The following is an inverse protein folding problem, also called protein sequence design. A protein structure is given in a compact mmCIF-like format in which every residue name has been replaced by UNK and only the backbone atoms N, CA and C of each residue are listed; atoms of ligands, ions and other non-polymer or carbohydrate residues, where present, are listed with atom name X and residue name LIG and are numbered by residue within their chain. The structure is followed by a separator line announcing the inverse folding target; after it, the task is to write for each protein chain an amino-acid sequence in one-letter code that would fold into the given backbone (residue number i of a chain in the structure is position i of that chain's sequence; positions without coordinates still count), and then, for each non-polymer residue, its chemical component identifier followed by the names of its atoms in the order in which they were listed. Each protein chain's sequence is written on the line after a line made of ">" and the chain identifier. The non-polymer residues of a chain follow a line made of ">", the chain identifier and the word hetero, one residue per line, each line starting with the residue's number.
data_IF_775117215497
#
_entry.id   IF_775117215497
#
_cell.length_a   1.000
_cell.length_b   1.000
_cell.length_c   1.000
_cell.angle_alpha   90.00
_cell.angle_beta   90.00
_cell.angle_gamma   90.00
#
_symmetry.space_group_name_H-M   'P 1'
#
loop_
_entity.id
_entity.type
_entity.pdbx_description
1 polymer ?
#
# COMPACT_ATOMS: atom_id res chain seq x y z
N UNK A 1 -11.86 11.48 8.69
CA UNK A 1 -13.55 10.95 8.60
C UNK A 1 -14.22 12.04 8.17
N UNK A 2 -15.54 11.61 7.38
CA UNK A 2 -16.54 12.39 7.35
C UNK A 2 -17.27 13.31 8.29
N UNK A 3 -16.63 12.92 9.80
CA UNK A 3 -17.08 13.85 10.69
C UNK A 3 -16.13 14.75 11.09
N UNK A 4 -14.64 15.25 10.74
CA UNK A 4 -13.69 15.66 10.99
C UNK A 4 -12.51 15.48 11.57
N UNK A 5 -12.46 14.62 11.91
CA UNK A 5 -11.45 14.07 12.19
C UNK A 5 -10.28 13.41 11.35
N UNK A 6 -9.06 13.67 11.30
CA UNK A 6 -8.13 13.79 10.15
C UNK A 6 -7.08 13.14 10.75
N UNK A 7 -6.51 11.76 10.28
CA UNK A 7 -5.28 11.21 10.52
C UNK A 7 -3.94 11.53 9.05
N UNK A 8 -3.14 11.63 10.15
CA UNK A 8 -1.68 11.54 8.93
C UNK A 8 -0.66 10.62 9.70
N UNK A 9 -0.12 10.67 8.47
CA UNK A 9 0.94 9.74 7.75
C UNK A 9 1.96 10.66 7.37
N UNK A 10 3.28 10.55 8.13
CA UNK A 10 4.46 11.08 7.46
C UNK A 10 5.55 10.03 6.99
N UNK A 11 5.36 9.88 5.72
CA UNK A 11 6.48 9.06 4.41
C UNK A 11 8.06 8.76 5.43
N UNK A 12 7.66 7.78 5.50
CA UNK A 12 9.11 7.30 6.62
C UNK A 12 10.24 6.97 5.39
N UNK A 13 9.89 6.24 4.51
CA UNK A 13 11.21 6.37 3.06
C UNK A 13 11.33 7.18 2.08
N UNK A 14 12.15 8.36 2.32
CA UNK A 14 11.94 9.54 1.19
C UNK A 14 12.97 8.36 0.18
N UNK A 15 12.60 9.13 -1.15
CA UNK A 15 12.89 8.95 -2.27
C UNK A 15 14.52 9.42 -2.67
N UNK A 16 15.52 9.03 -2.60
CA UNK A 16 16.64 9.42 -2.61
C UNK A 16 16.90 10.04 -4.13
N UNK A 17 16.87 9.03 -4.73
CA UNK A 17 17.35 8.96 -6.36
C UNK A 17 16.07 10.25 -6.53
N UNK A 18 15.56 11.08 -6.21
CA UNK A 18 15.00 12.27 -6.39
C UNK A 18 15.13 13.30 -5.60
N UNK A 19 16.10 12.81 -4.79
CA UNK A 19 16.58 13.81 -4.42
C UNK A 19 15.54 14.58 -2.33
N UNK A 20 14.54 13.76 -2.71
CA UNK A 20 13.32 14.32 -1.30
C UNK A 20 14.36 14.13 -0.11
N UNK A 21 14.94 13.51 0.07
CA UNK A 21 15.99 12.89 1.73
C UNK A 21 16.18 14.67 1.84
N UNK A 22 16.89 15.47 1.14
CA UNK A 22 17.21 17.14 1.10
C UNK A 22 16.16 17.96 0.87
N UNK A 23 15.35 17.47 0.69
CA UNK A 23 14.14 18.68 0.67
C UNK A 23 13.14 18.38 2.06
N UNK A 24 12.86 17.13 2.31
CA UNK A 24 11.85 16.69 3.21
C UNK A 24 11.98 15.80 4.42
N UNK A 25 11.21 16.06 5.89
CA UNK A 25 11.73 15.19 6.59
C UNK A 25 10.75 13.90 6.57
N UNK A 26 12.05 12.60 7.07
CA UNK A 26 11.37 11.64 7.08
C UNK A 26 10.53 11.15 8.64
N UNK A 27 9.13 10.52 8.36
CA UNK A 27 8.30 9.89 9.39
C UNK A 27 9.18 9.21 9.94
N UNK A 28 8.57 9.03 11.32
CA UNK A 28 9.58 7.74 12.35
C UNK A 28 8.08 7.02 12.80
N UNK A 29 7.09 6.85 12.61
CA UNK A 29 5.38 6.40 13.21
C UNK A 29 5.03 5.53 11.70
N UNK A 30 4.80 4.22 12.09
CA UNK A 30 3.81 3.62 11.41
C UNK A 30 2.53 3.20 12.16
N UNK A 31 1.33 3.82 11.63
CA UNK A 31 -0.32 4.45 11.88
C UNK A 31 -1.17 3.63 11.40
N UNK A 32 -1.52 3.11 12.62
CA UNK A 32 -2.63 2.11 12.08
C UNK A 32 -3.87 2.88 12.45
N UNK A 33 -4.81 3.12 11.19
CA UNK A 33 -6.29 4.03 11.66
C UNK A 33 -7.38 2.74 11.47
N UNK A 34 -8.30 2.89 12.81
CA UNK A 34 -9.71 2.21 12.10
C UNK A 34 -10.70 2.83 11.50
N UNK A 35 -11.40 2.64 10.64
CA UNK A 35 -12.69 2.95 10.02
C UNK A 35 -13.41 2.11 9.73
N UNK A 36 -14.55 2.23 10.08
CA UNK A 36 -15.97 1.22 9.55
C UNK A 36 -15.47 0.28 10.07
N UNK A 37 -14.51 0.02 10.87
CA UNK A 37 -14.06 -1.08 11.35
C UNK A 37 -12.92 -2.29 10.79
N UNK A 38 -12.74 -1.63 10.11
CA UNK A 38 -11.89 -1.87 9.52
C UNK A 38 -10.32 -1.34 9.50
N UNK A 39 -9.26 -1.85 9.96
CA UNK A 39 -8.08 -1.41 10.39
C UNK A 39 -7.02 -1.51 8.93
N UNK A 40 -6.05 0.17 8.90
CA UNK A 40 -6.21 0.39 7.47
C UNK A 40 -4.65 1.18 7.70
N UNK A 41 -3.94 0.51 7.18
CA UNK A 41 -1.95 1.14 6.95
C UNK A 41 -2.06 2.28 6.38
N UNK A 42 -1.91 3.02 5.90
CA UNK A 42 -1.78 3.92 4.89
C UNK A 42 -0.02 4.30 4.81
N UNK A 43 0.31 4.01 3.33
CA UNK A 43 1.69 4.34 3.65
C UNK A 43 2.04 4.68 2.00
N UNK A 44 3.46 5.63 1.67
CA UNK A 44 3.61 6.45 0.31
C UNK A 44 4.74 5.90 0.17
N UNK A 45 4.31 5.80 -1.77
CA UNK A 45 4.68 5.31 -2.68
C UNK A 45 6.24 4.42 -2.51
N UNK A 46 7.52 5.30 -2.12
CA UNK A 46 8.57 4.08 -1.70
C UNK A 46 8.63 3.22 -0.18
N UNK A 47 7.92 3.25 0.39
CA UNK A 47 7.27 2.53 1.06
C UNK A 47 7.32 0.97 0.81
N UNK A 48 6.73 0.73 -0.37
CA UNK A 48 6.08 -0.24 -0.71
C UNK A 48 7.63 -1.07 -0.93
N UNK A 49 8.51 -0.91 -1.33
CA UNK A 49 9.89 -1.45 -0.98
C UNK A 49 10.55 -2.10 -0.07
N UNK A 50 9.71 -1.33 1.54
CA UNK A 50 10.40 -2.23 2.45
C UNK A 50 9.50 -2.64 3.24
N UNK A 51 9.91 -4.12 2.95
CA UNK A 51 9.03 -5.04 3.49
C UNK A 51 8.61 -5.16 5.01
N UNK A 52 9.86 -4.82 5.82
CA UNK A 52 9.62 -4.91 7.07
C UNK A 52 8.87 -3.91 7.67
N UNK A 53 8.94 -2.65 7.25
CA UNK A 53 7.89 -1.37 7.29
C UNK A 53 6.55 -1.76 7.00
N UNK A 54 6.04 -2.68 5.60
CA UNK A 54 4.56 -3.13 5.68
C UNK A 54 3.98 -4.15 6.34
N UNK A 55 4.77 -4.67 7.23
CA UNK A 55 5.17 -6.22 7.56
C UNK A 55 3.76 -6.14 8.49
N UNK A 56 2.54 -6.79 8.56
CA UNK A 56 2.02 -7.06 9.05
C UNK A 56 2.60 -7.58 10.21
N UNK A 57 1.53 -7.27 11.69
CA UNK A 57 1.74 -7.90 13.29
C UNK A 57 0.32 -7.92 13.59
N UNK A 58 -0.24 -8.65 12.87
CA UNK A 58 -1.76 -9.31 13.03
C UNK A 58 -2.36 -8.00 13.21
N UNK A 59 -2.04 -6.68 12.80
CA UNK A 59 -2.41 -5.16 13.40
C UNK A 59 -3.37 -4.31 12.29
N UNK A 60 -3.25 -4.87 11.28
CA UNK A 60 -4.44 -4.03 9.79
C UNK A 60 -4.86 -5.81 9.32
N UNK A 61 -5.50 -4.96 8.42
CA UNK A 61 -6.77 -5.58 7.69
C UNK A 61 -6.31 -4.99 5.89
N UNK A 62 -6.37 -3.77 5.77
CA UNK A 62 -6.12 -3.15 4.26
C UNK A 62 -4.96 -2.14 4.38
N UNK A 63 -4.29 -2.57 3.62
CA UNK A 63 -2.89 -1.17 3.22
C UNK A 63 -3.13 -0.49 2.00
N UNK A 64 -2.78 0.66 2.07
CA UNK A 64 -3.14 1.70 1.02
C UNK A 64 -1.60 2.26 0.66
N UNK A 65 -1.44 2.14 -0.92
CA UNK A 65 0.04 2.80 -1.09
C UNK A 65 -1.06 4.05 -1.85
N UNK A 66 -0.45 5.27 -1.68
CA UNK A 66 -0.11 6.46 -2.17
C UNK A 66 1.08 6.83 -3.24
N UNK A 67 1.02 7.02 -4.61
CA UNK A 67 2.13 7.12 -5.46
C UNK A 67 2.50 7.83 -6.38
N UNK A 68 3.55 8.21 -6.89
CA UNK A 68 3.93 8.57 -7.70
C UNK A 68 5.22 8.07 -8.04
N UNK A 69 4.59 6.56 -8.59
CA UNK A 69 5.80 5.69 -9.71
C UNK A 69 5.79 5.33 -10.85
N UNK A 70 6.82 6.02 -11.13
CA UNK A 70 7.57 5.95 -12.73
C UNK A 70 7.63 4.95 -13.89
N UNK A 71 6.74 5.12 -14.84
CA UNK A 71 6.44 4.09 -15.99
C UNK A 71 7.39 2.86 -16.25
N UNK A 72 8.47 3.30 -16.18
CA UNK A 72 9.82 2.05 -16.17
C UNK A 72 9.79 1.21 -15.30
N UNK A 73 9.44 1.70 -14.00
CA UNK A 73 9.32 0.65 -12.52
C UNK A 73 8.15 -0.47 -12.38
N UNK A 74 6.93 -0.04 -13.37
CA UNK A 74 5.51 -0.24 -13.83
C UNK A 74 5.62 -2.00 -12.58
N UNK A 75 6.53 -2.37 -13.46
CA UNK A 75 6.65 -4.05 -13.06
C UNK A 75 6.48 -4.52 -11.30
N UNK A 76 7.72 -3.39 -10.88
CA UNK A 76 7.98 -3.37 -9.20
C UNK A 76 6.39 -3.06 -8.33
N UNK A 77 6.19 -1.97 -9.11
CA UNK A 77 4.79 -1.64 -8.55
C UNK A 77 3.68 -2.48 -8.30
N UNK A 78 3.66 -2.93 -9.59
CA UNK A 78 2.46 -4.35 -9.60
C UNK A 78 2.95 -5.57 -8.79
N UNK A 79 4.24 -6.23 -8.70
CA UNK A 79 4.42 -7.50 -8.14
C UNK A 79 4.61 -6.71 -6.50
N UNK A 80 5.35 -6.26 -6.35
CA UNK A 80 5.40 -5.50 -5.00
C UNK A 80 4.01 -5.54 -4.17
N UNK A 81 2.95 -4.64 -4.91
CA UNK A 81 1.96 -4.61 -4.21
C UNK A 81 1.00 -5.88 -3.88
N UNK A 82 1.32 -6.93 -5.11
CA UNK A 82 0.54 -8.19 -5.21
C UNK A 82 1.79 -9.42 -3.57
N UNK A 83 2.66 -8.74 -3.92
CA UNK A 83 3.69 -9.62 -2.81
C UNK A 83 2.70 -8.96 -1.19
N UNK A 84 2.77 -7.83 -1.13
CA UNK A 84 2.15 -7.26 0.19
C UNK A 84 1.23 -8.00 0.56
N UNK A 85 0.47 -8.05 -0.69
CA UNK A 85 -1.10 -8.96 -0.12
C UNK A 85 -1.11 -10.51 -0.01
N UNK A 86 -0.20 -10.75 -0.09
CA UNK A 86 -0.11 -12.15 -0.26
C UNK A 86 0.65 -12.67 1.41
N UNK A 87 1.80 -11.76 1.21
CA UNK A 87 2.44 -12.06 2.70
C UNK A 87 1.68 -11.98 3.94
N UNK A 88 1.28 -10.67 4.10
CA UNK A 88 0.73 -9.81 4.66
C UNK A 88 -0.55 -10.68 5.03
N UNK A 89 -1.30 -11.04 4.66
CA UNK A 89 -2.42 -11.54 4.03
C UNK A 89 -3.89 -10.52 4.37
N UNK A 90 -3.38 -9.63 4.04
CA UNK A 90 -4.33 -8.67 3.70
C UNK A 90 -4.79 -7.79 2.33
N UNK A 91 -6.03 -7.00 2.35
CA UNK A 91 -6.18 -6.51 1.05
C UNK A 91 -5.12 -5.71 0.85
N UNK A 92 -5.11 -4.87 -0.15
CA UNK A 92 -3.92 -4.05 -0.44
C UNK A 92 -4.41 -2.91 -1.54
N UNK A 93 -4.37 -1.63 -1.55
CA UNK A 93 -5.22 -1.12 -2.46
C UNK A 93 -3.97 0.24 -3.10
N UNK A 94 -3.25 0.11 -4.63
CA UNK A 94 -2.05 0.56 -5.12
C UNK A 94 -2.88 1.97 -5.67
N UNK A 95 -3.10 3.20 -5.34
CA UNK A 95 -3.16 4.13 -6.34
C UNK A 95 -2.08 5.24 -6.28
N UNK A 96 -2.02 4.92 -8.42
CA UNK A 96 -0.72 5.65 -8.83
C UNK A 96 -1.28 6.51 -9.18
N UNK A 97 -0.94 7.82 -10.06
CA UNK A 97 -1.21 8.85 -10.79
C UNK A 97 -0.44 8.52 -12.39
N UNK A 98 -1.40 9.16 -13.62
CA UNK A 98 -1.15 8.98 -14.76
C UNK A 98 -0.50 10.12 -15.12
N UNK A 99 0.24 10.27 -16.79
CA UNK A 99 0.50 10.85 -17.34
C UNK A 99 2.06 11.62 -16.88
N UNK A 100 2.52 12.55 -17.49
CA UNK A 100 3.41 13.86 -16.99
C UNK A 100 4.21 14.40 -16.35
N UNK A 101 4.71 14.63 -15.15
CA UNK A 101 5.29 15.91 -14.56
C UNK A 101 6.15 16.66 -14.69
N UNK A 102 6.45 18.08 -14.43
CA UNK A 102 7.37 18.99 -14.60
C UNK A 102 8.94 18.50 -14.97
N UNK A 103 8.94 17.12 -14.53
CA UNK A 103 10.30 16.99 -14.01
C UNK A 103 10.88 15.79 -15.64
N UNK A 104 9.33 15.53 -16.64
CA UNK A 104 9.16 14.84 -17.82
C UNK A 104 9.60 13.13 -17.25
N UNK A 105 8.98 12.88 -15.79
CA UNK A 105 8.91 11.95 -15.66
C UNK A 105 7.34 11.24 -15.98
N UNK A 106 7.43 10.09 -16.69
CA UNK A 106 5.91 9.27 -17.01
C UNK A 106 5.69 8.78 -16.17
N UNK A 107 4.00 8.43 -15.57
CA UNK A 107 3.64 7.42 -15.06
C UNK A 107 2.31 6.89 -15.66
N UNK A 108 2.16 5.38 -15.48
CA UNK A 108 1.49 4.48 -16.61
C UNK A 108 0.06 4.38 -15.47
N UNK A 109 0.07 4.99 -14.52
CA UNK A 109 -1.09 4.62 -13.32
C UNK A 109 -0.60 3.05 -12.63
N UNK A 110 -0.91 2.01 -13.52
CA UNK A 110 -1.44 0.69 -12.87
C UNK A 110 -2.58 0.43 -11.18
N UNK A 111 -3.20 1.69 -11.06
CA UNK A 111 -3.81 1.68 -10.00
C UNK A 111 -4.58 0.03 -9.73
N UNK A 112 -4.55 -0.47 -8.65
CA UNK A 112 -5.01 -1.80 -8.00
C UNK A 112 -5.67 -1.92 -7.11
N UNK A 113 -6.81 -2.89 -6.57
CA UNK A 113 -6.76 -3.44 -5.40
C UNK A 113 -6.80 -4.95 -5.57
N UNK A 114 -6.24 -5.71 -4.65
CA UNK A 114 -5.59 -7.11 -4.48
C UNK A 114 -6.02 -7.28 -3.08
N UNK A 115 -6.86 -8.55 -3.49
CA UNK A 115 -7.27 -9.20 -1.87
C UNK A 115 -6.12 -10.01 -1.22
N UNK A 116 -6.48 -10.80 0.15
CA UNK A 116 -5.30 -11.16 0.48
C UNK A 116 -4.41 -12.38 0.31
N UNK A 117 -5.80 -13.35 -1.10
CA UNK A 117 -4.87 -14.29 -1.96
C UNK A 117 -3.90 -13.47 -2.82
N UNK A 118 -3.22 -12.54 -3.24
CA UNK A 118 -3.07 -11.94 -4.16
C UNK A 118 -3.65 -11.35 -5.74
N UNK A 119 -5.13 -12.13 -5.86
CA UNK A 119 -5.98 -11.91 -6.83
C UNK A 119 -6.33 -10.00 -7.00
N UNK A 120 -6.19 -10.12 -8.42
CA UNK A 120 -6.40 -8.53 -8.48
C UNK A 120 -8.03 -8.39 -8.53
N UNK A 121 -8.48 -7.31 -7.64
CA UNK A 121 -10.27 -7.85 -7.66
C UNK A 121 -11.28 -6.19 -8.20
N UNK A 122 -9.74 -5.34 -8.47
CA UNK A 122 -9.90 -4.25 -9.35
C UNK A 122 -8.59 -3.40 -10.06
N UNK A 123 -8.75 -2.80 -11.49
CA UNK A 123 -7.20 -2.14 -11.90
C UNK A 123 -7.76 -1.88 -12.57
N UNK A 124 -6.92 -0.33 -12.66
CA UNK A 124 -7.08 0.35 -13.75
C UNK A 124 -6.43 0.58 -15.15
N UNK A 125 -6.81 0.56 -16.42
CA UNK A 125 -6.35 1.04 -17.48
C UNK A 125 -4.83 1.82 -17.38
N UNK A 126 -3.62 0.96 -18.46
CA UNK A 126 -2.44 2.21 -18.03
C UNK A 126 -3.04 3.26 -18.89
N UNK A 127 -1.67 4.12 -18.66
CA UNK A 127 -2.15 5.41 -19.35
C UNK A 127 -3.36 6.38 -18.78
N UNK A 128 -4.08 5.93 -18.27
CA UNK A 128 -5.65 6.96 -18.39
C UNK A 128 -5.73 7.19 -16.86
N UNK A 129 -6.36 8.38 -16.79
CA UNK A 129 -7.01 8.47 -15.85
C UNK A 129 -8.26 8.03 -15.51
N UNK A 130 -8.72 7.48 -14.09
CA UNK A 130 -9.84 6.72 -13.83
C UNK A 130 -9.82 6.72 -12.44
N UNK A 131 -11.44 6.12 -12.30
CA UNK A 131 -11.70 5.87 -11.00
C UNK A 131 -11.87 4.28 -11.24
N UNK A 132 -11.17 3.01 -10.04
CA UNK A 132 -11.77 1.69 -9.71
C UNK A 132 -12.10 1.86 -8.33
N UNK A 133 -13.34 0.85 -8.37
CA UNK A 133 -14.09 0.41 -7.51
C UNK A 133 -14.10 -0.69 -7.07
N UNK A 134 -13.92 -1.21 -6.01
CA UNK A 134 -13.58 -2.50 -5.41
C UNK A 134 -14.34 -2.56 -4.09
N UNK A 135 -15.53 -4.06 -3.62
CA UNK A 135 -15.44 -4.09 -2.99
C UNK A 135 -14.90 -5.35 -1.92
N UNK A 136 -14.35 -4.48 -0.64
CA UNK A 136 -13.64 -5.53 0.65
C UNK A 136 -14.72 -6.69 1.50
N UNK A 137 -14.12 -7.93 1.40
CA UNK A 137 -15.25 -8.77 2.65
C UNK A 137 -14.45 -9.24 3.72
N UNK A 138 -14.45 -8.72 4.76
CA UNK A 138 -14.25 -8.88 5.96
C UNK A 138 -14.42 -9.84 6.62
N UNK A 139 -15.61 -10.66 6.05
CA UNK A 139 -15.81 -12.25 5.98
C UNK A 139 -14.37 -13.35 5.44
N UNK A 140 -14.80 -12.85 3.99
CA UNK A 140 -13.42 -13.67 3.42
C UNK A 140 -12.31 -13.24 3.77
N UNK A 141 -11.80 -12.18 4.32
CA UNK A 141 -10.25 -12.01 5.01
C UNK A 141 -10.22 -13.10 6.06
N UNK A 142 -11.20 -12.87 6.90
CA UNK A 142 -10.95 -13.64 8.51
C UNK A 142 -10.85 -15.48 8.09
N UNK A 143 -11.98 -15.91 7.26
CA UNK A 143 -11.91 -17.24 6.99
C UNK A 143 -10.76 -17.92 6.04
N UNK A 144 -9.79 -16.85 4.93
CA UNK A 144 -8.71 -17.17 4.79
C UNK A 144 -7.36 -16.76 6.12
N UNK A 145 -7.34 -15.79 6.98
CA UNK A 145 -6.52 -15.79 7.83
C UNK A 145 -6.53 -17.49 8.47
N UNK A 146 -7.82 -17.26 8.92
CA UNK A 146 -8.25 -19.40 9.72
C UNK A 146 -7.90 -20.36 8.56
N UNK A 147 -7.94 -20.07 7.57
CA UNK A 147 -7.82 -21.44 7.12
C UNK A 147 -6.51 -21.52 6.38
N UNK A 148 -5.36 -20.71 6.17
CA UNK A 148 -3.71 -20.56 6.19
C UNK A 148 -3.47 -19.45 7.32
N UNK A 149 -3.67 -19.87 8.97
CA UNK A 149 -2.84 -19.17 9.22
C UNK A 149 -1.01 -18.51 9.15
N UNK A 150 -0.62 -18.40 8.45
CA UNK A 150 0.92 -18.09 7.95
C UNK A 150 1.03 -16.98 9.43
N UNK A 151 0.65 -16.23 9.57
CA UNK A 151 1.08 -15.09 10.78
C UNK A 151 1.17 -15.41 12.64
N UNK A 152 0.61 -17.29 12.19
CA UNK A 152 1.28 -17.89 13.64
C UNK A 152 2.64 -18.38 13.48
N UNK A 153 3.30 -18.28 12.59
CA UNK A 153 4.83 -18.48 12.50
C UNK A 153 5.51 -17.75 11.92
N UNK A 154 4.80 -16.24 12.41
CA UNK A 154 5.80 -14.86 11.76
C UNK A 154 7.15 -14.95 12.93
N UNK A 155 8.08 -14.83 12.37
CA UNK A 155 9.25 -14.79 12.57
C UNK A 155 9.28 -13.16 13.77
N UNK A 156 9.43 -12.72 14.91
CA UNK A 156 9.78 -11.63 16.09
C UNK A 156 10.64 -10.52 15.37
N UNK A 157 10.49 -9.42 15.28
CA UNK A 157 11.43 -7.91 15.59
C UNK A 157 11.17 -7.09 16.03
N UNK A 158 11.79 -6.09 16.27
CA UNK A 158 11.95 -4.81 17.00
C UNK A 158 12.25 -3.88 15.48
N UNK A 159 11.81 -2.85 15.27
CA UNK A 159 12.09 -1.62 14.53
C UNK A 159 13.25 -0.74 14.97
N UNK A 160 14.01 -0.45 14.91
CA UNK A 160 15.36 0.51 15.35
C UNK A 160 15.22 1.39 14.66
#
# INVERSE_FOLDING_TARGET
>A
EPGGTVHFYDKRHLFRMADEHLHYKAGNARVIVEWRGWRILPLVCYDLRFPVWSRNLNDYDLAIYVANWPAPRSLHWQALLTARAIENQAYVAGCNRVGSDGNGCHYRGDSRVINPQGEIIATADAHQATRIDAELSMVALREYREKFPAWQDADEFRLR
#
